data_IF_863016244507
#
_entry.id   IF_863016244507
#
_cell.length_a   1.000
_cell.length_b   1.000
_cell.length_c   1.000
_cell.angle_alpha   90.00
_cell.angle_beta   90.00
_cell.angle_gamma   90.00
#
_symmetry.space_group_name_H-M   'P 1'
#
loop_
_entity.id
_entity.type
_entity.pdbx_description
1 polymer ?
#
# COMPACT_ATOMS: atom_id res chain seq x y z
N UNK A 1 -42.97 28.84 16.71
CA UNK A 1 -42.79 28.45 15.81
C UNK A 1 -41.74 29.45 15.02
N UNK A 2 -40.46 28.83 15.07
CA UNK A 2 -39.22 29.48 13.98
C UNK A 2 -39.17 29.27 12.52
N UNK A 3 -39.73 30.22 11.29
CA UNK A 3 -39.28 30.03 9.51
C UNK A 3 -38.71 29.51 9.54
N UNK A 4 -39.06 28.07 8.81
CA UNK A 4 -38.84 27.38 7.70
C UNK A 4 -37.23 27.29 6.88
N UNK A 5 -36.31 26.65 7.45
CA UNK A 5 -35.20 26.02 6.79
C UNK A 5 -35.00 26.20 4.78
N UNK A 6 -36.22 26.11 4.62
CA UNK A 6 -36.75 25.56 3.21
C UNK A 6 -37.41 26.39 2.37
N UNK A 7 -37.26 27.89 3.29
CA UNK A 7 -37.35 28.90 2.24
C UNK A 7 -36.23 29.95 2.20
N UNK A 8 -34.74 29.66 3.06
CA UNK A 8 -33.74 30.36 2.74
C UNK A 8 -32.74 29.27 1.58
N UNK A 9 -33.35 27.96 1.73
CA UNK A 9 -32.58 27.69 0.81
C UNK A 9 -33.09 27.74 -1.02
N UNK A 10 -34.57 27.96 -1.23
CA UNK A 10 -34.84 28.36 -2.08
C UNK A 10 -34.58 29.45 -2.54
N UNK A 11 -34.33 30.34 -1.83
CA UNK A 11 -33.64 31.88 -2.18
C UNK A 11 -31.58 32.28 -2.62
N UNK A 12 -31.36 30.58 -1.88
CA UNK A 12 -29.84 30.54 -2.12
C UNK A 12 -29.87 30.17 -3.74
N UNK A 13 -30.38 29.10 -3.90
CA UNK A 13 -30.85 28.09 -5.55
C UNK A 13 -31.31 29.08 -6.62
N UNK A 14 -31.66 30.24 -6.44
CA UNK A 14 -32.17 31.12 -7.59
C UNK A 14 -31.75 32.04 -7.48
N UNK A 15 -30.56 32.61 -6.76
CA UNK A 15 -29.37 33.77 -6.73
C UNK A 15 -27.98 33.02 -7.78
N UNK A 16 -27.74 31.49 -7.16
CA UNK A 16 -26.86 31.04 -8.37
C UNK A 16 -26.67 30.70 -9.25
N UNK A 17 -28.02 30.72 -9.97
CA UNK A 17 -28.66 30.95 -11.75
C UNK A 17 -28.12 31.78 -12.14
N UNK A 18 -28.04 33.37 -11.39
CA UNK A 18 -27.36 34.45 -11.98
C UNK A 18 -26.19 34.38 -11.99
N UNK A 19 -24.95 33.84 -11.26
CA UNK A 19 -23.43 34.32 -11.31
C UNK A 19 -22.90 33.65 -12.76
N UNK A 20 -22.18 34.23 -13.12
CA UNK A 20 -20.85 33.25 -13.72
C UNK A 20 -20.35 32.32 -13.73
N UNK A 21 -19.97 31.24 -14.42
CA UNK A 21 -19.22 29.85 -14.27
C UNK A 21 -18.23 29.79 -13.29
N UNK A 22 -17.44 31.32 -13.78
CA UNK A 22 -15.97 31.19 -13.14
C UNK A 22 -15.89 31.36 -11.61
N UNK A 23 -17.01 32.59 -11.19
CA UNK A 23 -17.26 32.53 -9.82
C UNK A 23 -17.52 31.34 -8.83
N UNK A 24 -18.63 30.59 -9.60
CA UNK A 24 -19.07 29.74 -8.95
C UNK A 24 -17.37 28.74 -8.28
N UNK A 25 -17.04 28.04 -9.97
CA UNK A 25 -15.73 27.37 -9.76
C UNK A 25 -14.50 27.68 -8.70
N UNK A 26 -14.54 29.24 -8.86
CA UNK A 26 -13.77 29.92 -7.53
C UNK A 26 -14.45 29.68 -6.02
N UNK A 27 -15.55 29.74 -5.85
CA UNK A 27 -16.11 29.64 -4.33
C UNK A 27 -16.09 27.81 -4.54
N UNK A 28 -16.30 26.82 -5.50
CA UNK A 28 -15.71 25.80 -5.03
C UNK A 28 -14.76 25.05 -4.83
N UNK A 29 -13.34 26.07 -5.66
CA UNK A 29 -12.06 25.74 -4.78
C UNK A 29 -11.73 26.03 -3.43
N UNK A 30 -12.50 26.71 -2.89
CA UNK A 30 -12.40 27.14 -1.65
C UNK A 30 -13.11 26.25 -0.52
N UNK A 31 -14.13 25.48 -0.72
CA UNK A 31 -14.83 24.44 -0.01
C UNK A 31 -13.79 23.25 -0.03
N UNK A 32 -14.37 22.99 1.28
CA UNK A 32 -13.94 21.55 1.75
C UNK A 32 -13.96 20.35 0.94
N UNK A 33 -13.00 19.35 0.60
CA UNK A 33 -13.10 18.47 -0.77
C UNK A 33 -14.52 17.67 0.08
N UNK A 34 -14.72 17.43 1.18
CA UNK A 34 -16.16 16.80 1.27
C UNK A 34 -17.25 17.86 0.60
N UNK A 35 -17.65 18.91 0.91
CA UNK A 35 -18.39 19.71 0.69
C UNK A 35 -18.51 20.03 -0.99
N UNK A 36 -17.30 20.22 -1.85
CA UNK A 36 -17.12 19.97 -3.41
C UNK A 36 -17.23 18.75 -3.77
N UNK A 37 -17.90 17.43 -3.04
CA UNK A 37 -17.71 16.28 -3.72
C UNK A 37 -19.64 15.91 -3.49
N UNK A 38 -19.82 16.26 -2.39
CA UNK A 38 -21.39 16.03 -1.62
C UNK A 38 -22.21 17.28 -1.35
N UNK A 39 -21.84 18.29 -1.48
CA UNK A 39 -23.10 19.66 -1.36
C UNK A 39 -22.88 20.82 -2.44
N UNK A 40 -21.70 20.52 -2.94
CA UNK A 40 -22.09 21.34 -4.33
C UNK A 40 -22.95 20.52 -5.51
N UNK A 41 -22.93 19.47 -6.21
CA UNK A 41 -23.68 19.02 -6.73
C UNK A 41 -25.69 18.82 -6.70
N UNK A 42 -25.38 19.25 -5.06
CA UNK A 42 -26.94 19.05 -4.50
C UNK A 42 -27.43 20.58 -4.73
N UNK A 43 -26.82 21.57 -5.06
CA UNK A 43 -27.21 22.91 -5.00
C UNK A 43 -27.84 23.29 -6.19
N UNK A 44 -27.17 22.73 -7.17
CA UNK A 44 -27.61 23.28 -8.47
C UNK A 44 -27.01 22.44 -9.92
N UNK A 45 -26.83 22.26 -11.37
CA UNK A 45 -27.02 21.82 -12.22
C UNK A 45 -25.18 22.91 -12.63
N UNK A 46 -25.46 24.21 -12.45
CA UNK A 46 -24.13 24.98 -12.50
C UNK A 46 -23.07 24.74 -11.64
N UNK A 47 -23.84 24.34 -10.16
CA UNK A 47 -22.50 24.20 -9.43
C UNK A 47 -22.34 22.77 -9.53
N UNK A 48 -22.36 21.81 -9.49
CA UNK A 48 -22.22 20.95 -10.18
C UNK A 48 -21.43 20.28 -11.74
N UNK A 49 -21.61 21.38 -12.42
CA UNK A 49 -20.41 21.72 -13.40
C UNK A 49 -19.21 22.55 -13.38
N UNK A 50 -19.58 23.45 -12.19
CA UNK A 50 -18.33 24.22 -11.64
C UNK A 50 -17.40 22.96 -10.48
N UNK A 51 -17.99 22.17 -10.06
CA UNK A 51 -17.44 20.86 -9.10
C UNK A 51 -16.49 19.74 -9.45
N UNK A 52 -17.03 19.69 -11.09
CA UNK A 52 -16.76 18.48 -11.77
C UNK A 52 -15.24 18.12 -11.78
N UNK A 53 -14.58 18.89 -12.42
CA UNK A 53 -13.02 18.84 -12.20
C UNK A 53 -12.54 18.77 -10.84
N UNK A 54 -12.95 19.26 -9.55
CA UNK A 54 -12.23 18.71 -8.54
C UNK A 54 -12.67 17.79 -7.63
N UNK A 55 -14.13 17.51 -8.01
CA UNK A 55 -14.65 16.35 -7.68
C UNK A 55 -13.64 15.09 -8.16
N UNK A 56 -13.82 15.40 -9.75
CA UNK A 56 -12.62 14.11 -10.11
C UNK A 56 -11.20 13.87 -9.78
N UNK A 57 -10.54 14.81 -9.42
CA UNK A 57 -9.24 15.29 -9.00
C UNK A 57 -9.09 14.29 -7.20
N UNK A 58 -10.19 14.83 -6.60
CA UNK A 58 -10.43 13.79 -5.24
C UNK A 58 -11.03 12.64 -5.32
N UNK A 59 -11.66 12.09 -6.21
CA UNK A 59 -11.95 10.82 -6.57
C UNK A 59 -10.78 9.98 -6.76
N UNK A 60 -10.01 10.99 -7.78
CA UNK A 60 -8.38 9.96 -7.91
C UNK A 60 -7.40 10.15 -6.95
N UNK A 61 -7.02 11.03 -5.81
CA UNK A 61 -7.02 10.68 -4.92
C UNK A 61 -6.90 9.85 -4.15
N UNK A 62 -8.55 10.02 -3.80
CA UNK A 62 -8.87 8.74 -2.77
C UNK A 62 -8.53 7.30 -3.08
N UNK A 63 -9.09 7.21 -4.82
CA UNK A 63 -8.54 5.71 -5.32
C UNK A 63 -7.01 5.35 -5.59
N UNK A 64 -5.81 6.47 -5.39
CA UNK A 64 -4.95 6.27 -5.70
C UNK A 64 -4.63 6.06 -3.88
N UNK A 65 -5.16 6.37 -2.76
CA UNK A 65 -4.78 6.32 -1.46
C UNK A 65 -5.29 4.63 -1.29
N UNK A 66 -6.49 4.44 -1.86
CA UNK A 66 -7.10 3.08 -1.85
C UNK A 66 -6.07 1.85 -2.49
N UNK A 67 -5.42 2.47 -3.61
CA UNK A 67 -4.36 1.85 -4.09
C UNK A 67 -2.71 1.48 -3.72
N UNK A 68 -2.20 2.58 -2.70
CA UNK A 68 -1.77 2.52 -1.76
C UNK A 68 -1.65 1.51 -0.81
N UNK A 69 -3.10 1.40 -0.31
CA UNK A 69 -2.74 0.68 1.12
C UNK A 69 -3.27 -0.59 0.70
N UNK A 70 -3.22 -1.18 -0.50
CA UNK A 70 -3.30 -2.11 -1.28
C UNK A 70 -1.81 -2.93 -1.39
N UNK A 71 -0.89 -2.29 -1.64
CA UNK A 71 0.57 -2.20 -2.15
C UNK A 71 1.38 -2.01 -1.06
N UNK A 72 1.20 -1.75 0.28
CA UNK A 72 1.90 -1.82 1.39
C UNK A 72 1.31 -2.84 2.49
N UNK A 73 1.33 -4.15 2.79
CA UNK A 73 1.16 -4.95 3.38
C UNK A 73 2.69 -5.61 4.22
N UNK A 74 3.60 -4.57 4.48
CA UNK A 74 4.72 -5.46 5.44
C UNK A 74 4.42 -4.45 6.78
N UNK A 75 4.23 -3.43 6.98
CA UNK A 75 4.24 -2.27 8.29
C UNK A 75 2.70 -2.10 8.68
N UNK A 76 2.27 -2.36 8.91
CA UNK A 76 0.85 -2.19 10.04
C UNK A 76 0.20 -0.69 10.24
N UNK A 77 -0.82 -0.75 9.74
CA UNK A 77 -1.82 0.06 9.68
C UNK A 77 -2.24 1.33 8.87
N UNK A 78 -2.93 0.97 8.15
CA UNK A 78 -4.16 1.76 7.84
C UNK A 78 -4.18 3.19 7.14
N UNK A 79 -4.13 3.77 5.97
CA UNK A 79 -4.37 4.73 4.85
C UNK A 79 -5.65 5.03 4.94
N UNK A 80 -6.78 4.02 5.67
CA UNK A 80 -8.26 4.31 5.19
C UNK A 80 -8.99 5.54 5.73
N UNK A 81 -8.29 6.67 6.50
CA UNK A 81 -8.74 8.09 6.94
C UNK A 81 -8.34 9.17 6.76
N UNK A 82 -7.16 8.71 5.76
CA UNK A 82 -6.15 9.98 4.57
C UNK A 82 -7.35 10.80 3.80
N UNK A 83 -8.34 9.80 3.38
CA UNK A 83 -9.60 10.79 2.28
C UNK A 83 -9.92 11.53 3.34
N UNK A 84 -10.52 12.85 2.76
CA UNK A 84 -11.68 14.11 2.95
C UNK A 84 -12.63 13.67 3.90
N UNK A 85 -13.34 14.53 5.19
CA UNK A 85 -14.38 14.60 5.85
C UNK A 85 -15.44 14.61 4.63
N UNK A 86 -16.70 13.88 5.31
CA UNK A 86 -17.80 13.75 5.07
C UNK A 86 -18.36 14.93 5.61
N UNK A 87 -19.14 15.85 5.19
CA UNK A 87 -20.07 16.83 5.32
C UNK A 87 -21.09 16.00 6.83
N UNK A 88 -21.15 16.68 7.93
CA UNK A 88 -22.38 16.15 8.96
C UNK A 88 -23.76 15.86 8.37
N UNK A 89 -24.60 16.90 7.61
CA UNK A 89 -25.41 16.90 7.01
C UNK A 89 -25.88 15.04 6.50
N UNK A 90 -24.64 15.17 5.29
CA UNK A 90 -24.65 13.91 4.30
C UNK A 90 -24.29 12.52 5.08
N UNK A 91 -23.62 13.03 6.30
CA UNK A 91 -23.47 11.77 7.22
C UNK A 91 -24.41 11.30 8.15
N UNK A 92 -25.18 12.44 8.61
CA UNK A 92 -26.58 12.25 9.04
C UNK A 92 -27.42 11.57 8.13
N UNK A 93 -27.47 11.14 7.13
CA UNK A 93 -28.75 10.96 6.25
C UNK A 93 -28.42 9.57 5.69
N UNK A 94 -27.18 9.41 5.39
CA UNK A 94 -26.64 7.99 5.06
C UNK A 94 -26.34 7.30 6.16
N UNK A 95 -26.49 7.86 7.49
CA UNK A 95 -25.84 6.79 8.86
C UNK A 95 -26.86 5.62 9.15
N UNK A 96 -28.23 5.30 8.78
CA UNK A 96 -28.95 4.22 9.23
C UNK A 96 -28.31 3.23 7.97
N UNK A 97 -27.96 3.24 6.77
CA UNK A 97 -27.79 2.48 6.22
C UNK A 97 -25.76 2.45 6.35
N UNK A 98 -25.23 3.00 6.71
CA UNK A 98 -23.69 2.40 6.99
C UNK A 98 -23.66 1.35 7.94
N UNK A 99 -23.05 0.42 7.61
CA UNK A 99 -22.22 -0.83 8.69
C UNK A 99 -21.95 0.02 9.73
N UNK A 100 -21.37 -1.11 10.76
CA UNK A 100 -20.23 -0.94 12.53
C UNK A 100 -19.46 0.25 11.66
N UNK A 101 -18.91 -0.73 10.56
CA UNK A 101 -16.86 -0.36 10.13
C UNK A 101 -17.38 1.28 9.29
N UNK A 102 -18.38 0.77 8.68
CA UNK A 102 -18.07 2.28 7.62
C UNK A 102 -18.26 3.47 8.89
N UNK A 103 -19.09 3.51 9.76
CA UNK A 103 -19.65 4.70 10.67
C UNK A 103 -17.75 4.75 11.62
N UNK A 104 -17.56 3.81 11.99
CA UNK A 104 -15.56 4.08 12.59
C UNK A 104 -14.50 4.75 11.64
N UNK A 105 -14.65 4.46 10.17
CA UNK A 105 -14.21 5.00 9.27
C UNK A 105 -14.50 6.73 9.10
N UNK A 106 -16.01 6.75 9.19
CA UNK A 106 -16.41 7.86 8.90
C UNK A 106 -15.88 9.07 10.23
N UNK A 107 -16.23 8.59 11.48
CA UNK A 107 -15.79 9.66 12.24
C UNK A 107 -14.47 9.33 12.89
N UNK A 108 -13.44 8.50 12.15
CA UNK A 108 -11.68 8.31 12.25
C UNK A 108 -11.56 9.53 11.45
N UNK A 109 -12.11 9.31 9.84
CA UNK A 109 -11.54 10.29 8.82
C UNK A 109 -11.82 11.82 9.70
N UNK A 110 -13.41 12.00 10.29
CA UNK A 110 -13.38 13.74 11.06
C UNK A 110 -12.38 14.23 11.73
N UNK A 111 -12.22 12.94 12.39
CA UNK A 111 -11.18 13.36 13.41
C UNK A 111 -9.41 13.36 13.18
N UNK A 112 -9.10 13.12 11.82
CA UNK A 112 -7.63 13.06 11.40
C UNK A 112 -7.82 14.20 10.53
N UNK A 113 -9.08 15.01 9.96
CA UNK A 113 -9.50 16.18 9.45
C UNK A 113 -9.61 17.57 10.20
N UNK A 114 -10.04 17.05 11.52
CA UNK A 114 -10.16 17.98 12.28
C UNK A 114 -12.02 18.36 12.59
N UNK A 115 -12.81 17.64 11.99
CA UNK A 115 -13.93 18.17 11.80
C UNK A 115 -14.74 17.53 13.44
N UNK A 116 -14.49 18.44 14.46
CA UNK A 116 -15.10 18.82 15.54
C UNK A 116 -16.98 18.31 16.10
N UNK A 117 -17.30 18.92 14.62
CA UNK A 117 -19.05 18.93 14.45
C UNK A 117 -19.17 17.78 14.06
N UNK A 118 -18.81 16.92 13.11
CA UNK A 118 -19.01 15.63 12.63
C UNK A 118 -18.26 14.59 13.86
N UNK A 119 -17.15 14.87 14.52
CA UNK A 119 -16.51 13.85 15.65
C UNK A 119 -17.35 13.32 17.22
N UNK A 120 -18.04 15.24 17.03
CA UNK A 120 -19.10 15.38 18.32
C UNK A 120 -20.31 14.56 18.52
N UNK A 121 -20.73 14.82 16.76
CA UNK A 121 -21.94 13.81 16.60
C UNK A 121 -22.00 12.74 16.60
N UNK A 122 -20.57 12.06 16.01
CA UNK A 122 -20.70 10.57 15.23
C UNK A 122 -20.17 10.19 16.65
N UNK A 123 -19.81 10.41 17.32
CA UNK A 123 -18.74 9.54 18.63
C UNK A 123 -19.59 8.91 19.92
N UNK A 124 -20.68 9.54 20.18
CA UNK A 124 -21.61 9.19 21.11
C UNK A 124 -22.83 7.86 20.70
N UNK A 125 -22.28 7.47 19.00
CA UNK A 125 -23.50 6.92 18.19
C UNK A 125 -22.55 5.55 18.35
N UNK A 126 -21.13 5.40 18.80
CA UNK A 126 -20.76 4.50 18.11
C UNK A 126 -20.64 3.68 19.24
N UNK A 127 -20.51 2.20 19.55
CA UNK A 127 -20.70 1.01 20.21
C UNK A 127 -18.87 0.88 20.47
N UNK A 128 -18.08 2.11 20.92
CA UNK A 128 -16.82 0.85 20.60
C UNK A 128 -15.82 2.42 21.89
N UNK A 129 -14.50 1.70 22.20
CA UNK A 129 -13.85 2.83 22.78
C UNK A 129 -13.26 3.90 22.29
N UNK A 130 -13.68 4.50 21.13
CA UNK A 130 -13.38 5.25 20.39
C UNK A 130 -11.54 5.29 19.44
N UNK A 131 -10.98 4.54 20.24
CA UNK A 131 -9.28 4.53 20.21
C UNK A 131 -8.73 4.64 18.71
N UNK A 132 -9.71 4.42 17.77
CA UNK A 132 -9.01 4.53 16.34
C UNK A 132 -9.33 5.92 15.82
N UNK A 133 -10.18 6.61 16.61
CA UNK A 133 -10.65 7.91 16.55
C UNK A 133 -9.46 8.81 17.03
N UNK A 134 -8.78 8.67 18.27
CA UNK A 134 -7.60 8.89 18.89
C UNK A 134 -6.49 8.90 18.00
N UNK A 135 -5.98 8.05 17.51
CA UNK A 135 -5.13 7.48 16.52
C UNK A 135 -5.23 8.56 15.35
N UNK A 136 -6.47 8.78 14.66
CA UNK A 136 -6.67 9.40 13.72
C UNK A 136 -6.22 11.07 14.00
N UNK A 137 -7.20 11.37 14.77
CA UNK A 137 -6.41 12.56 15.42
C UNK A 137 -5.15 12.62 15.44
N UNK A 138 -4.38 12.21 16.28
CA UNK A 138 -3.21 12.42 16.16
C UNK A 138 -2.45 11.99 14.80
N UNK A 139 -2.23 11.11 13.96
CA UNK A 139 -1.91 10.99 12.68
C UNK A 139 -1.97 12.10 11.88
N UNK A 140 -3.26 13.53 12.25
CA UNK A 140 -3.90 14.28 11.28
C UNK A 140 -3.38 15.70 12.05
N UNK A 141 -2.50 15.30 13.21
CA UNK A 141 -1.84 16.56 14.15
C UNK A 141 -3.05 17.44 14.51
N UNK A 142 -4.10 16.79 14.37
CA UNK A 142 -5.90 17.65 14.93
C UNK A 142 -5.53 17.54 16.50
N UNK A 143 -4.82 18.50 17.47
CA UNK A 143 -5.42 18.31 18.65
C UNK A 143 -6.24 18.52 19.15
N UNK A 144 -6.95 19.54 18.79
CA UNK A 144 -8.84 19.98 19.26
C UNK A 144 -9.46 18.74 19.04
N UNK A 145 -9.40 17.71 18.22
CA UNK A 145 -10.44 16.50 17.44
C UNK A 145 -9.64 15.56 18.43
N UNK A 146 -8.42 15.54 19.11
CA UNK A 146 -8.07 14.34 19.98
C UNK A 146 -8.66 14.90 21.51
N UNK A 147 -8.30 15.95 21.90
CA UNK A 147 -9.09 16.80 22.69
C UNK A 147 -10.37 16.63 22.90
N UNK A 148 -11.17 16.56 21.66
CA UNK A 148 -12.42 16.73 21.82
C UNK A 148 -13.21 14.66 22.03
N UNK A 149 -12.02 14.24 21.74
CA UNK A 149 -12.38 12.38 21.59
C UNK A 149 -11.79 11.82 23.02
N UNK A 150 -11.42 12.54 23.63
CA UNK A 150 -10.72 12.47 25.20
C UNK A 150 -11.64 12.83 25.91
N UNK A 151 -12.55 13.88 25.77
CA UNK A 151 -13.75 14.69 26.43
C UNK A 151 -15.11 13.73 26.56
N UNK A 152 -14.65 13.04 25.38
CA UNK A 152 -16.32 12.18 25.07
C UNK A 152 -16.16 10.69 25.63
N UNK A 153 -14.93 10.47 26.12
CA UNK A 153 -14.86 8.79 26.83
C UNK A 153 -13.68 8.11 25.97
N UNK A 154 -13.85 8.32 24.90
CA UNK A 154 -12.39 7.58 23.82
C UNK A 154 -11.45 7.39 24.33
N UNK A 155 -11.35 6.03 25.25
CA UNK A 155 -9.78 5.48 24.98
C UNK A 155 -8.65 5.64 24.46
N UNK A 156 -6.87 5.75 24.25
CA UNK A 156 -5.90 6.01 24.03
C UNK A 156 -4.67 4.56 24.08
N UNK A 157 -4.23 4.43 23.07
CA UNK A 157 -2.68 3.34 23.44
C UNK A 157 -1.67 4.20 22.84
N UNK A 158 0.09 3.11 22.74
CA UNK A 158 0.70 3.96 22.15
C UNK A 158 0.79 3.97 20.73
N UNK A 159 -0.06 3.78 20.41
CA UNK A 159 -0.39 3.71 18.39
C UNK A 159 -0.54 5.60 18.22
N UNK A 160 -1.56 5.74 19.51
CA UNK A 160 -1.75 7.27 19.21
C UNK A 160 0.00 8.10 19.26
N UNK A 161 0.74 8.16 20.67
CA UNK A 161 1.86 8.52 20.37
C UNK A 161 2.77 8.53 18.97
N UNK A 162 3.08 6.75 18.62
CA UNK A 162 3.23 6.26 17.16
C UNK A 162 2.88 7.14 16.42
N UNK A 163 1.30 7.09 15.89
CA UNK A 163 1.17 8.33 14.63
C UNK A 163 1.37 9.33 14.54
N UNK A 164 1.39 10.77 15.65
CA UNK A 164 1.54 11.38 16.08
C UNK A 164 2.96 11.90 15.89
N UNK A 165 4.10 10.88 16.15
CA UNK A 165 5.17 10.84 15.98
C UNK A 165 5.40 10.67 14.59
N UNK A 166 5.09 9.62 14.08
CA UNK A 166 5.08 9.75 12.01
C UNK A 166 5.27 10.87 11.58
N UNK A 167 3.71 11.82 11.72
CA UNK A 167 3.45 12.77 11.31
C UNK A 167 4.38 14.22 11.71
N UNK A 168 5.26 13.81 12.72
CA UNK A 168 6.15 15.13 13.40
C UNK A 168 5.33 15.99 14.31
N UNK A 169 3.92 15.84 14.91
CA UNK A 169 2.99 16.40 15.10
C UNK A 169 3.12 16.57 16.70
N UNK A 170 4.06 17.37 17.07
CA UNK A 170 5.31 17.63 19.15
C UNK A 170 4.03 18.38 19.57
N UNK A 171 3.09 19.27 19.25
CA UNK A 171 2.03 19.84 20.24
C UNK A 171 0.99 18.74 20.56
N UNK A 172 0.82 17.83 19.78
CA UNK A 172 -0.16 16.84 19.91
C UNK A 172 0.46 15.34 20.83
N UNK A 173 1.84 15.27 20.73
CA UNK A 173 2.73 14.48 22.16
C UNK A 173 2.58 15.30 23.04
N UNK A 174 2.91 16.69 23.15
CA UNK A 174 3.37 17.05 24.53
C UNK A 174 1.93 16.80 25.63
N UNK A 175 0.69 17.32 24.81
CA UNK A 175 -0.46 17.60 25.24
C UNK A 175 -1.02 16.08 25.48
N UNK A 176 -1.06 14.62 25.02
CA UNK A 176 -0.50 13.48 25.31
C UNK A 176 -0.16 12.79 26.20
N UNK A 177 1.19 13.23 26.44
CA UNK A 177 1.98 12.93 27.77
C UNK A 177 1.63 14.36 29.25
N UNK A 178 1.37 15.26 28.83
CA UNK A 178 0.79 15.93 30.14
C UNK A 178 0.01 15.66 30.77
N UNK A 179 -1.37 14.63 30.14
CA UNK A 179 -2.62 14.09 31.00
C UNK A 179 -2.50 12.80 31.88
N UNK A 180 -3.29 12.65 32.79
CA UNK A 180 -3.37 11.90 34.03
C UNK A 180 -4.21 10.72 33.84
N UNK A 181 -3.79 9.34 33.46
CA UNK A 181 -2.86 8.77 33.43
C UNK A 181 -2.40 9.52 31.70
N UNK A 182 -0.61 9.36 31.88
CA UNK A 182 -0.53 10.16 30.21
C UNK A 182 -0.35 8.74 29.37
N UNK A 183 -0.82 9.49 27.30
CA UNK A 183 -0.87 8.56 27.02
C UNK A 183 0.49 7.32 26.80
N UNK A 184 0.45 6.13 27.07
CA UNK A 184 1.48 5.21 26.52
C UNK A 184 2.08 5.72 25.76
N UNK A 185 2.98 5.20 25.43
CA UNK A 185 4.16 5.53 24.24
C UNK A 185 5.63 4.05 24.69
N UNK A 186 6.00 3.46 23.36
CA UNK A 186 6.78 2.54 23.68
C UNK A 186 7.67 2.73 22.22
N UNK A 187 8.86 1.65 21.78
CA UNK A 187 9.72 1.97 21.01
C UNK A 187 9.35 2.42 19.21
N UNK A 188 8.41 1.93 19.27
CA UNK A 188 7.32 2.29 18.03
C UNK A 188 7.46 4.02 17.68
N UNK A 189 7.03 4.70 19.07
CA UNK A 189 7.09 6.16 18.82
C UNK A 189 8.44 6.39 17.88
N UNK A 190 9.85 5.87 19.34
CA UNK A 190 11.23 6.83 18.22
C UNK A 190 11.29 6.02 16.96
N UNK A 191 10.60 5.03 16.49
CA UNK A 191 10.84 4.58 15.50
C UNK A 191 10.08 5.08 14.52
N UNK A 192 9.07 5.76 14.65
CA UNK A 192 7.96 6.25 13.85
C UNK A 192 8.54 7.97 13.61
N UNK A 193 8.83 9.07 14.52
CA UNK A 193 9.43 9.89 14.18
C UNK A 193 10.77 9.83 13.31
N UNK A 194 11.40 8.87 13.69
CA UNK A 194 13.08 8.50 12.68
C UNK A 194 12.75 8.29 11.46
N UNK A 195 11.53 7.26 11.25
CA UNK A 195 11.52 7.12 9.78
C UNK A 195 10.81 8.12 9.03
N UNK A 196 9.87 9.14 9.73
CA UNK A 196 9.24 10.55 9.10
C UNK A 196 10.70 11.54 8.83
N UNK A 197 11.93 11.85 10.02
CA UNK A 197 12.61 12.55 9.73
C UNK A 197 12.56 13.76 10.55
N UNK A 198 11.82 13.40 11.61
CA UNK A 198 11.31 14.35 12.39
C UNK A 198 12.55 14.17 14.03
N UNK A 199 13.63 15.04 13.60
CA UNK A 199 14.74 15.29 14.73
C UNK A 199 14.26 15.71 16.11
N UNK A 200 13.03 16.73 15.77
CA UNK A 200 12.39 17.41 17.22
C UNK A 200 11.68 16.43 18.33
N UNK A 201 10.94 16.00 17.29
CA UNK A 201 9.82 15.18 17.95
C UNK A 201 10.96 14.10 19.16
N UNK A 202 11.82 13.65 17.85
CA UNK A 202 12.95 12.18 19.08
C UNK A 202 14.02 13.01 19.75
N UNK A 203 14.69 14.00 19.83
CA UNK A 203 15.27 15.02 20.66
C UNK A 203 14.06 14.90 22.35
N UNK A 204 13.01 15.57 21.83
CA UNK A 204 11.22 15.89 22.67
C UNK A 204 11.70 14.75 23.96
N UNK A 205 11.01 13.41 22.67
CA UNK A 205 10.93 11.89 23.63
C UNK A 205 11.91 11.55 24.23
N UNK A 206 12.95 11.82 23.95
CA UNK A 206 14.38 11.05 24.11
C UNK A 206 14.56 12.45 25.81
N UNK A 207 14.28 13.43 26.33
CA UNK A 207 14.31 14.30 27.23
C UNK A 207 13.28 14.18 28.39
N UNK A 208 12.83 13.15 27.96
CA UNK A 208 11.52 12.94 29.25
C UNK A 208 12.12 11.88 30.17
N UNK A 209 10.52 11.97 31.32
CA UNK A 209 11.11 10.84 32.23
C UNK A 209 9.85 10.16 32.53
N UNK A 210 10.49 8.66 32.98
CA UNK A 210 11.32 8.38 31.84
C UNK A 210 11.15 8.47 30.23
N UNK A 211 12.42 8.46 29.86
CA UNK A 211 12.63 8.62 28.70
C UNK A 211 11.68 7.33 27.44
N UNK A 212 11.20 8.29 26.55
CA UNK A 212 10.59 6.95 25.54
C UNK A 212 11.97 5.91 24.92
N UNK A 213 11.65 4.68 25.31
CA UNK A 213 12.53 3.55 25.01
C UNK A 213 12.53 3.92 23.04
N UNK A 214 13.72 3.03 23.12
CA UNK A 214 14.43 3.19 21.61
C UNK A 214 15.52 1.86 21.06
N UNK A 215 15.09 1.12 19.98
CA UNK A 215 15.84 0.41 19.57
C UNK A 215 16.24 0.54 18.48
N UNK A 216 17.12 -0.60 17.68
CA UNK A 216 17.52 -0.60 16.38
C UNK A 216 17.04 -0.39 15.14
N UNK A 217 15.61 -0.25 15.32
CA UNK A 217 15.05 -0.23 14.15
C UNK A 217 14.62 1.87 14.11
N UNK A 218 14.70 2.40 15.09
CA UNK A 218 14.82 3.81 15.25
C UNK A 218 16.39 4.18 14.32
N UNK A 219 17.36 3.71 14.63
CA UNK A 219 18.03 3.61 13.40
C UNK A 219 17.69 3.28 11.78
N UNK A 220 17.27 2.10 11.94
CA UNK A 220 17.18 1.56 10.60
C UNK A 220 16.06 2.40 10.10
N UNK A 221 14.88 2.68 10.46
CA UNK A 221 14.17 3.95 9.78
C UNK A 221 14.71 5.00 9.39
N UNK A 222 15.75 5.61 10.62
CA UNK A 222 16.12 6.83 10.08
C UNK A 222 16.86 6.75 8.53
N UNK A 223 17.40 5.91 8.57
CA UNK A 223 18.42 4.81 7.95
C UNK A 223 17.46 4.76 6.17
N UNK A 224 16.25 4.29 6.20
CA UNK A 224 15.53 4.15 5.29
C UNK A 224 15.11 5.35 4.60
N UNK A 225 14.74 6.64 5.36
CA UNK A 225 14.24 8.03 5.45
C UNK A 225 15.55 8.59 4.73
N UNK A 226 16.77 8.50 5.03
CA UNK A 226 18.08 8.72 4.61
C UNK A 226 18.12 10.32 5.68
N UNK A 227 17.97 10.22 6.53
CA UNK A 227 17.94 10.85 7.69
C UNK A 227 19.35 11.11 8.56
N UNK A 228 20.31 11.66 8.30
CA UNK A 228 21.82 11.68 8.05
C UNK A 228 22.02 12.15 9.78
N UNK A 229 21.54 13.65 9.79
CA UNK A 229 21.92 14.16 11.05
C UNK A 229 20.97 13.29 12.70
N UNK A 230 19.99 13.04 12.03
CA UNK A 230 19.17 12.19 13.21
C UNK A 230 20.14 10.87 13.86
N UNK A 231 20.51 10.17 12.81
CA UNK A 231 21.55 8.96 12.93
C UNK A 231 22.61 9.97 13.59
N UNK A 232 23.52 10.84 13.46
CA UNK A 232 24.27 11.86 14.04
C UNK A 232 24.04 11.50 15.63
N UNK A 233 22.76 12.27 15.57
CA UNK A 233 21.89 13.00 16.74
C UNK A 233 22.45 11.32 18.11
N UNK A 234 21.46 10.44 17.33
CA UNK A 234 21.31 9.41 18.12
C UNK A 234 22.49 8.63 18.21
N UNK A 235 23.68 8.38 17.83
CA UNK A 235 24.64 7.99 18.18
C UNK A 235 25.65 8.84 18.91
N UNK A 236 25.30 9.93 18.98
CA UNK A 236 25.73 10.65 20.25
C UNK A 236 25.50 10.64 21.63
N UNK A 237 24.05 9.89 21.64
CA UNK A 237 23.30 9.87 22.76
C UNK A 237 24.09 9.05 24.11
N UNK A 238 23.48 8.64 25.35
CA UNK A 238 24.43 8.26 26.76
C UNK A 238 22.79 7.09 27.15
N UNK A 239 23.02 5.69 26.78
CA UNK A 239 23.80 5.08 25.89
C UNK A 239 23.40 5.42 24.86
N UNK A 240 24.10 4.70 23.66
CA UNK A 240 23.45 5.34 22.26
C UNK A 240 22.86 4.57 21.60
N UNK A 241 21.77 5.06 20.78
CA UNK A 241 21.20 4.20 20.07
C UNK A 241 21.89 2.96 19.35
N UNK A 242 20.98 1.36 19.36
CA UNK A 242 21.36 0.35 18.63
C UNK A 242 21.45 1.04 17.18
N UNK A 243 22.30 -0.31 17.26
CA UNK A 243 21.95 -0.50 15.47
C UNK A 243 22.31 -2.26 14.87
N UNK A 244 22.13 -1.95 13.47
CA UNK A 244 22.33 -3.79 13.41
C UNK A 244 22.26 -3.65 11.82
N UNK A 245 22.23 -5.11 11.13
CA UNK A 245 22.73 -4.70 9.72
C UNK A 245 21.27 -4.39 9.26
N UNK A 246 20.39 -4.25 9.71
CA UNK A 246 18.92 -3.73 8.68
C UNK A 246 19.64 -1.98 8.33
N UNK A 247 20.03 -1.88 9.59
CA UNK A 247 20.64 -0.43 9.29
C UNK A 247 20.92 0.39 7.59
N UNK A 248 21.77 -0.53 7.71
CA UNK A 248 22.60 -0.46 5.98
C UNK A 248 21.68 -0.95 4.80
N UNK A 249 21.24 -1.50 5.30
CA UNK A 249 20.07 -2.48 4.11
C UNK A 249 19.15 -1.72 3.80
N UNK A 250 18.62 -1.18 5.13
CA UNK A 250 17.68 0.41 5.00
C UNK A 250 18.15 1.36 4.40
N UNK A 251 19.60 1.82 4.74
CA UNK A 251 19.99 2.84 3.94
C UNK A 251 20.18 2.52 2.33
N UNK A 252 19.98 1.47 2.10
CA UNK A 252 20.62 0.90 0.80
C UNK A 252 19.17 0.37 -0.07
N UNK A 253 18.62 0.45 0.83
CA UNK A 253 16.83 0.56 0.08
C UNK A 253 16.70 1.84 -0.36
N UNK A 254 16.69 2.97 0.39
CA UNK A 254 16.53 4.14 0.52
C UNK A 254 17.12 5.00 -0.77
N UNK A 255 18.65 4.01 -0.88
CA UNK A 255 19.46 4.92 -1.78
C UNK A 255 20.38 6.07 -1.04
N UNK A 256 20.37 5.94 0.02
CA UNK A 256 20.76 6.73 0.49
C UNK A 256 22.75 6.82 1.29
N UNK A 257 23.50 6.63 0.01
CA UNK A 257 24.74 6.30 0.16
C UNK A 257 25.90 7.05 1.01
N UNK A 258 25.18 8.86 1.46
CA UNK A 258 25.83 9.34 2.66
C UNK A 258 25.42 8.77 3.88
N UNK A 259 24.51 8.37 4.00
CA UNK A 259 24.26 6.91 5.46
C UNK A 259 25.00 5.87 5.53
N UNK A 260 25.02 5.02 4.43
CA UNK A 260 25.71 3.91 4.20
C UNK A 260 27.27 4.71 5.01
N UNK A 261 28.04 5.48 4.14
CA UNK A 261 29.29 6.05 4.10
C UNK A 261 29.77 6.57 5.48
N UNK A 262 28.73 6.75 6.16
CA UNK A 262 28.82 7.27 7.63
C UNK A 262 29.02 6.77 8.69
N UNK A 263 27.89 5.51 8.48
CA UNK A 263 27.47 4.44 9.26
C UNK A 263 28.76 3.41 9.11
N UNK A 264 29.30 3.04 8.07
CA UNK A 264 30.64 2.07 7.82
C UNK A 264 31.82 3.01 8.36
N UNK A 265 31.82 4.32 8.55
CA UNK A 265 33.07 5.11 8.82
C UNK A 265 32.89 5.22 10.47
N UNK A 266 32.12 4.35 11.13
CA UNK A 266 32.19 4.28 12.49
C UNK A 266 32.56 3.45 13.54
N UNK A 267 33.15 3.59 14.56
CA UNK A 267 33.64 2.27 15.38
C UNK A 267 32.94 1.50 16.53
N UNK A 268 32.47 0.62 16.61
CA UNK A 268 32.57 -0.33 15.48
C UNK A 268 31.85 -0.22 13.91
N UNK A 269 32.20 -0.25 13.51
CA UNK A 269 30.96 -0.03 11.75
C UNK A 269 30.37 -0.49 11.69
N UNK A 270 29.32 -0.13 11.44
CA UNK A 270 27.56 -0.73 11.55
C UNK A 270 27.92 -1.88 10.77
N UNK A 271 27.13 -2.88 10.68
CA UNK A 271 27.52 -4.42 10.53
C UNK A 271 26.76 -3.86 8.99
N UNK A 272 26.99 -5.30 8.10
CA UNK A 272 26.02 -5.52 6.98
C UNK A 272 26.02 -6.51 6.47
N UNK A 273 25.09 -6.95 5.35
CA UNK A 273 25.08 -8.37 5.00
C UNK A 273 24.54 -8.17 3.84
N UNK A 274 24.35 -9.40 3.09
CA UNK A 274 23.81 -9.64 1.72
C UNK A 274 22.71 -9.14 1.30
N UNK A 275 22.16 -8.99 2.08
CA UNK A 275 20.63 -8.06 1.37
C UNK A 275 20.79 -6.43 1.62
N UNK A 276 21.94 -5.60 2.18
CA UNK A 276 22.68 -4.62 2.00
C UNK A 276 22.40 -4.77 0.58
N UNK A 277 23.13 -5.60 -0.26
CA UNK A 277 22.99 -5.45 -1.50
C UNK A 277 22.17 -5.93 -2.30
N UNK A 278 21.26 -6.55 -1.75
CA UNK A 278 19.96 -7.02 -2.41
C UNK A 278 18.95 -5.67 -2.46
N UNK A 279 18.63 -4.97 -1.25
CA UNK A 279 17.69 -3.60 -0.97
C UNK A 279 18.28 -2.62 -2.14
N UNK A 280 19.46 -2.48 -2.43
CA UNK A 280 20.02 -1.54 -3.12
C UNK A 280 19.61 -2.04 -4.65
N UNK A 281 19.90 -3.24 -5.18
CA UNK A 281 19.61 -3.48 -5.82
C UNK A 281 17.74 -3.31 -6.72
N UNK A 282 17.09 -3.92 -5.59
CA UNK A 282 15.52 -3.42 -5.35
C UNK A 282 15.00 -1.89 -5.59
N UNK A 283 16.08 -0.97 -5.22
CA UNK A 283 15.93 0.26 -5.51
C UNK A 283 16.20 0.50 -6.66
N UNK A 284 17.18 0.00 -7.18
CA UNK A 284 18.31 0.57 -8.60
C UNK A 284 19.22 1.51 -8.58
N UNK A 285 19.51 1.47 -6.88
CA UNK A 285 20.86 2.30 -6.88
C UNK A 285 22.14 1.52 -6.72
N UNK A 286 22.48 2.03 -8.29
CA UNK A 286 23.71 1.31 -8.95
C UNK A 286 24.76 1.96 -7.86
N UNK A 287 24.95 3.36 -7.68
CA UNK A 287 25.82 3.76 -7.14
C UNK A 287 26.08 3.45 -5.37
N UNK A 288 24.91 3.07 -5.05
CA UNK A 288 25.22 2.13 -3.65
C UNK A 288 25.74 1.13 -4.28
N UNK A 289 25.79 -0.09 -4.72
CA UNK A 289 26.23 -0.92 -4.97
C UNK A 289 27.57 -1.11 -5.47
N UNK A 290 27.95 -0.13 -6.21
CA UNK A 290 29.12 0.47 -6.49
C UNK A 290 30.21 0.48 -5.56
N UNK A 291 29.56 1.65 -4.79
CA UNK A 291 30.59 1.67 -3.10
C UNK A 291 30.42 0.84 -2.50
N UNK A 292 29.32 0.21 -2.19
CA UNK A 292 29.77 -1.40 -1.27
C UNK A 292 30.50 -1.94 -1.64
N UNK A 293 30.22 -2.31 -2.49
CA UNK A 293 31.96 -3.57 -3.67
C UNK A 293 32.81 -3.41 -3.75
N UNK A 294 33.22 -1.79 -3.39
CA UNK A 294 34.76 -1.25 -3.55
C UNK A 294 35.32 -1.69 -2.12
N UNK A 295 34.28 -1.35 -1.03
CA UNK A 295 35.08 -1.71 0.34
C UNK A 295 35.72 -2.69 0.29
N UNK A 296 36.81 -2.68 1.36
CA UNK A 296 37.24 -3.72 2.24
C UNK A 296 37.23 -4.51 3.99
N UNK A 297 36.46 -5.68 3.95
CA UNK A 297 36.25 -6.51 3.30
C UNK A 297 34.69 -5.64 2.11
N UNK A 298 34.41 -6.36 0.76
CA UNK A 298 33.39 -5.91 0.51
C UNK A 298 32.32 -6.99 0.71
N UNK A 299 30.98 -5.64 0.62
CA UNK A 299 29.61 -6.26 0.97
C UNK A 299 29.25 -7.63 0.45
N UNK A 300 28.81 -8.59 0.98
CA UNK A 300 28.73 -9.71 0.76
C UNK A 300 27.42 -9.56 -0.60
N UNK A 301 26.98 -10.06 -1.39
CA UNK A 301 25.95 -10.29 -2.37
C UNK A 301 25.67 -12.21 -2.17
N UNK A 302 24.38 -12.31 -3.08
CA UNK A 302 23.90 -13.34 -3.52
C UNK A 302 22.69 -13.45 -4.32
N UNK A 303 22.11 -14.06 -4.99
CA UNK A 303 21.28 -14.26 -6.44
C UNK A 303 20.09 -13.52 -5.91
N UNK A 304 19.54 -13.05 -4.83
CA UNK A 304 18.78 -12.24 -4.73
C UNK A 304 18.87 -10.71 -5.47
N UNK A 305 20.55 -10.39 -5.14
CA UNK A 305 20.78 -9.31 -5.76
C UNK A 305 20.30 -9.20 -7.16
N UNK A 306 21.08 -10.24 -8.00
CA UNK A 306 20.06 -10.04 -9.13
C UNK A 306 18.45 -10.27 -9.78
N UNK A 307 17.76 -11.12 -8.66
CA UNK A 307 16.34 -11.04 -8.54
C UNK A 307 16.07 -10.20 -8.29
N UNK A 308 16.12 -9.02 -7.14
CA UNK A 308 15.91 -8.06 -7.04
C UNK A 308 15.65 -6.81 -7.73
N UNK A 309 16.99 -6.63 -8.40
CA UNK A 309 17.03 -6.07 -9.82
C UNK A 309 16.03 -6.35 -10.57
N UNK A 310 16.38 -7.51 -10.97
CA UNK A 310 14.93 -8.41 -12.26
C UNK A 310 13.60 -8.04 -11.91
N UNK A 311 13.44 -7.93 -10.65
CA UNK A 311 12.20 -7.69 -10.30
C UNK A 311 11.70 -6.20 -10.27
N UNK A 312 12.44 -5.39 -10.09
CA UNK A 312 12.70 -3.88 -10.25
C UNK A 312 12.62 -3.43 -11.59
N UNK A 313 12.92 -3.98 -12.52
CA UNK A 313 12.98 -3.70 -13.95
C UNK A 313 14.87 -3.13 -14.60
N UNK A 314 15.41 -3.29 -12.78
CA UNK A 314 16.52 -2.39 -13.02
C UNK A 314 17.82 -2.89 -13.86
N UNK A 315 17.84 -2.86 -15.12
CA UNK A 315 18.96 -3.57 -16.19
C UNK A 315 20.15 -3.41 -16.41
N UNK A 316 20.49 -1.72 -16.31
CA UNK A 316 21.38 -1.08 -15.58
C UNK A 316 22.55 -1.98 -14.49
N UNK A 317 21.48 -2.15 -13.48
CA UNK A 317 21.80 -2.62 -12.03
C UNK A 317 22.72 -4.19 -12.45
N UNK A 318 21.96 -4.73 -13.11
CA UNK A 318 22.24 -6.50 -13.42
C UNK A 318 22.95 -6.34 -14.47
N UNK A 319 23.37 -5.37 -15.13
CA UNK A 319 24.77 -5.18 -16.47
C UNK A 319 26.07 -5.38 -15.33
N UNK A 320 25.16 -4.24 -14.55
CA UNK A 320 26.96 -3.78 -14.03
C UNK A 320 27.07 -5.18 -12.94
N UNK A 321 26.24 -6.27 -12.58
CA UNK A 321 26.39 -7.08 -11.08
C UNK A 321 27.06 -8.29 -11.87
N UNK A 322 26.89 -8.26 -13.00
CA UNK A 322 27.08 -9.32 -13.87
C UNK A 322 28.41 -9.12 -14.51
N UNK A 323 29.51 -7.67 -14.96
CA UNK A 323 30.37 -7.41 -15.43
C UNK A 323 31.57 -7.29 -14.28
N UNK A 324 31.16 -8.04 -12.81
CA UNK A 324 32.23 -7.85 -11.80
C UNK A 324 33.05 -9.20 -11.51
N UNK A 325 33.66 -9.24 -11.04
CA UNK A 325 34.57 -10.41 -10.70
C UNK A 325 34.81 -10.95 -9.34
N UNK A 326 34.27 -12.26 -9.23
CA UNK A 326 33.32 -13.23 -9.58
C UNK A 326 32.25 -12.27 -9.83
N UNK A 327 31.04 -12.39 -10.84
CA UNK A 327 30.19 -12.33 -10.84
C UNK A 327 29.31 -12.35 -10.35
N UNK A 328 27.98 -11.34 -10.10
CA UNK A 328 27.33 -11.61 -8.55
C UNK A 328 26.47 -13.32 -9.78
N UNK A 329 25.90 -14.05 -9.03
CA UNK A 329 25.11 -15.07 -9.05
C UNK A 329 23.65 -14.79 -9.01
N UNK A 330 22.97 -15.48 -10.08
CA UNK A 330 21.66 -15.94 -10.55
C UNK A 330 21.40 -17.21 -10.67
N UNK A 331 20.06 -17.28 -10.65
CA UNK A 331 19.12 -18.18 -10.50
C UNK A 331 17.56 -18.31 -11.62
N UNK A 332 16.92 -19.32 -11.46
CA UNK A 332 15.50 -18.89 -12.25
C UNK A 332 14.53 -18.13 -11.79
N UNK A 333 14.91 -18.11 -10.19
CA UNK A 333 13.99 -16.87 -9.38
C UNK A 333 14.56 -15.11 -10.27
N UNK A 334 15.72 -14.97 -11.21
CA UNK A 334 15.45 -13.75 -11.80
C UNK A 334 14.76 -13.99 -12.87
N UNK A 335 14.72 -15.00 -14.02
CA UNK A 335 13.61 -14.79 -14.69
C UNK A 335 12.30 -14.86 -14.03
N UNK A 336 11.78 -15.26 -13.34
CA UNK A 336 10.45 -15.49 -12.45
C UNK A 336 10.50 -13.88 -12.04
N UNK A 337 10.92 -13.05 -11.11
CA UNK A 337 10.94 -11.60 -10.70
C UNK A 337 10.55 -11.25 -11.95
N UNK A 338 11.84 -10.83 -13.43
CA UNK A 338 11.61 -10.15 -13.99
C UNK A 338 10.02 -10.43 -15.20
N UNK A 339 9.50 -11.47 -14.81
CA UNK A 339 8.36 -12.02 -15.60
C UNK A 339 7.46 -11.64 -14.60
N UNK A 340 7.76 -11.37 -13.16
CA UNK A 340 6.14 -10.98 -12.78
C UNK A 340 6.07 -9.24 -12.71
N UNK A 341 7.18 -8.72 -12.53
CA UNK A 341 6.98 -7.22 -12.98
C UNK A 341 6.60 -6.75 -14.10
N UNK A 342 7.05 -7.93 -15.46
CA UNK A 342 6.35 -7.31 -16.84
C UNK A 342 7.98 -7.04 -17.64
N UNK A 343 9.01 -7.15 -16.96
CA UNK A 343 10.01 -6.37 -17.10
C UNK A 343 11.00 -7.19 -18.49
N UNK A 344 10.50 -7.44 -19.90
CA UNK A 344 10.52 -8.10 -20.80
C UNK A 344 12.68 -7.55 -21.28
N UNK A 345 12.45 -6.08 -21.49
CA UNK A 345 13.81 -5.92 -21.83
C UNK A 345 15.24 -6.84 -20.71
N UNK A 346 14.91 -6.83 -19.74
CA UNK A 346 15.62 -7.78 -18.43
C UNK A 346 15.61 -8.98 -18.82
N UNK A 347 14.62 -9.73 -19.47
CA UNK A 347 14.02 -11.11 -19.39
C UNK A 347 15.09 -11.50 -20.76
N UNK A 348 14.97 -10.49 -22.11
CA UNK A 348 15.82 -10.82 -23.31
C UNK A 348 17.40 -10.19 -22.75
N UNK A 349 17.77 -9.69 -21.98
CA UNK A 349 19.14 -9.57 -21.75
C UNK A 349 19.94 -10.70 -20.95
N UNK A 350 18.43 -11.30 -19.78
CA UNK A 350 19.46 -12.09 -19.32
C UNK A 350 19.49 -13.19 -20.03
N UNK A 351 18.55 -13.79 -21.19
CA UNK A 351 18.56 -14.97 -21.76
C UNK A 351 19.22 -14.69 -22.73
N UNK A 352 20.30 -13.53 -23.13
CA UNK A 352 21.52 -13.11 -24.33
C UNK A 352 22.65 -13.30 -23.85
N UNK A 353 22.90 -13.59 -22.43
CA UNK A 353 23.41 -13.91 -21.70
C UNK A 353 24.50 -15.41 -22.17
N UNK A 354 25.84 -15.63 -21.62
CA UNK A 354 26.48 -17.11 -22.06
C UNK A 354 27.24 -17.51 -20.99
N UNK A 355 26.76 -18.48 -19.58
CA UNK A 355 25.62 -19.18 -19.77
C UNK A 355 24.32 -18.02 -19.72
N UNK A 356 22.99 -18.46 -20.21
CA UNK A 356 22.04 -18.02 -20.21
C UNK A 356 21.33 -17.92 -18.87
N UNK A 357 20.81 -17.14 -18.38
CA UNK A 357 20.06 -16.94 -16.75
C UNK A 357 18.79 -18.64 -17.19
N UNK A 358 18.83 -19.02 -15.77
CA UNK A 358 17.97 -20.33 -16.20
C UNK A 358 16.86 -19.50 -15.67
N UNK A 359 15.84 -20.97 -16.47
CA UNK A 359 14.44 -20.43 -16.23
C UNK A 359 13.48 -21.61 -16.34
N UNK A 360 12.33 -21.67 -15.51
CA UNK A 360 11.22 -22.77 -15.40
C UNK A 360 10.15 -22.17 -15.45
N UNK A 361 9.06 -23.25 -15.51
CA UNK A 361 7.79 -22.73 -15.51
C UNK A 361 6.58 -21.47 -14.66
N UNK A 362 7.62 -21.63 -13.51
CA UNK A 362 7.12 -20.33 -12.67
C UNK A 362 7.56 -18.72 -13.58
N UNK A 363 8.48 -18.87 -14.71
CA UNK A 363 8.42 -17.78 -15.18
C UNK A 363 7.31 -17.25 -15.95
N UNK A 364 6.71 -18.88 -16.71
CA UNK A 364 4.79 -18.36 -17.43
C UNK A 364 4.28 -17.93 -16.57
N UNK A 365 4.00 -18.70 -15.47
CA UNK A 365 3.27 -18.54 -14.10
C UNK A 365 3.49 -17.05 -13.55
N UNK A 366 4.24 -16.47 -13.23
CA UNK A 366 4.41 -15.22 -13.17
C UNK A 366 3.83 -14.13 -14.26
N UNK A 367 4.58 -14.38 -15.49
CA UNK A 367 3.96 -13.23 -16.13
C UNK A 367 2.44 -13.56 -16.55
N UNK A 368 1.48 -14.59 -16.07
CA UNK A 368 0.46 -14.85 -16.30
C UNK A 368 -0.35 -13.96 -15.52
N UNK A 369 0.17 -14.18 -13.99
CA UNK A 369 -0.36 -13.54 -12.51
C UNK A 369 -0.60 -12.00 -13.34
N UNK A 370 0.60 -11.27 -13.53
CA UNK A 370 0.95 -9.71 -13.85
C UNK A 370 -0.23 -9.33 -14.43
N UNK A 371 -0.58 -10.31 -16.27
CA UNK A 371 -1.23 -9.92 -17.02
C UNK A 371 0.23 -9.39 -18.39
N UNK A 372 0.94 -10.05 -18.06
CA UNK A 372 2.41 -9.44 -19.17
C UNK A 372 2.09 -10.25 -20.10
N UNK A 373 1.01 -10.32 -20.94
CA UNK A 373 0.90 -11.06 -22.27
C UNK A 373 2.32 -10.76 -23.55
N UNK A 374 2.89 -10.09 -23.24
CA UNK A 374 4.00 -9.80 -24.24
C UNK A 374 5.33 -10.49 -23.64
N UNK A 375 5.44 -10.93 -22.39
CA UNK A 375 6.03 -11.39 -21.76
C UNK A 375 6.46 -12.85 -22.36
N UNK A 376 4.88 -13.18 -22.18
CA UNK A 376 4.70 -14.89 -22.13
C UNK A 376 4.86 -14.92 -23.53
N UNK A 377 4.50 -14.38 -24.32
CA UNK A 377 4.55 -14.76 -26.18
C UNK A 377 5.94 -14.78 -26.51
N UNK A 378 6.74 -13.09 -26.14
CA UNK A 378 8.55 -13.68 -26.36
C UNK A 378 8.92 -14.78 -25.51
N UNK A 379 8.71 -15.50 -24.06
CA UNK A 379 9.04 -16.58 -23.66
C UNK A 379 9.56 -18.07 -24.52
N UNK A 380 7.86 -17.71 -24.98
CA UNK A 380 7.08 -19.38 -25.94
C UNK A 380 7.78 -19.00 -27.13
N UNK A 381 8.06 -17.80 -27.67
CA UNK A 381 9.11 -17.69 -28.81
C UNK A 381 10.09 -18.63 -28.80
N UNK A 382 10.88 -18.53 -27.81
CA UNK A 382 12.26 -19.00 -27.37
C UNK A 382 12.44 -20.37 -28.43
N UNK A 383 13.72 -20.39 -28.05
CA UNK A 383 14.36 -21.77 -28.71
C UNK A 383 15.73 -22.53 -27.23
N UNK A 384 15.17 -23.60 -26.92
CA UNK A 384 13.68 -24.31 -26.24
C UNK A 384 13.00 -23.02 -25.72
N UNK A 385 11.81 -22.83 -25.61
CA UNK A 385 10.61 -22.00 -25.59
C UNK A 385 10.55 -22.33 -23.70
N UNK A 386 10.50 -21.40 -23.01
CA UNK A 386 10.19 -21.16 -21.35
C UNK A 386 9.12 -22.33 -21.38
N UNK A 387 9.11 -23.19 -20.46
CA UNK A 387 8.44 -24.26 -20.09
C UNK A 387 6.80 -23.89 -19.00
N UNK A 388 5.54 -24.45 -19.29
CA UNK A 388 5.00 -24.09 -18.81
C UNK A 388 3.95 -25.29 -18.16
N UNK A 389 3.24 -24.96 -17.17
CA UNK A 389 2.54 -26.27 -16.40
C UNK A 389 1.18 -25.42 -16.00
N UNK A 390 0.16 -26.32 -15.49
CA UNK A 390 -1.18 -26.15 -15.07
C UNK A 390 -1.33 -24.56 -14.21
N UNK A 391 -0.23 -24.34 -13.39
CA UNK A 391 -0.07 -23.03 -12.78
C UNK A 391 -0.07 -21.94 -13.50
N UNK A 392 0.21 -21.83 -14.60
CA UNK A 392 0.23 -20.67 -15.51
C UNK A 392 -1.09 -20.29 -15.66
N UNK A 393 -2.31 -21.23 -16.37
CA UNK A 393 -3.32 -21.18 -16.44
C UNK A 393 -4.25 -20.90 -14.76
N UNK A 394 -3.87 -21.54 -13.94
CA UNK A 394 -4.04 -20.91 -12.53
C UNK A 394 -3.72 -19.73 -11.89
N UNK A 395 -2.60 -19.28 -12.38
CA UNK A 395 -2.00 -17.81 -11.86
C UNK A 395 -2.86 -16.51 -12.73
N UNK A 396 -3.41 -17.04 -14.19
CA UNK A 396 -3.55 -16.03 -15.03
C UNK A 396 -5.41 -16.15 -14.42
N UNK A 397 -6.32 -17.31 -14.02
CA UNK A 397 -7.36 -16.97 -13.44
C UNK A 397 -7.08 -16.18 -12.03
N UNK A 398 -6.39 -16.40 -11.13
CA UNK A 398 -5.34 -15.45 -9.63
C UNK A 398 -5.40 -14.31 -10.11
N UNK A 399 -4.62 -13.61 -10.63
CA UNK A 399 -5.39 -12.31 -11.54
C UNK A 399 -6.16 -11.68 -12.34
N UNK A 400 -6.87 -12.96 -12.39
CA UNK A 400 -8.07 -12.26 -13.44
C UNK A 400 -8.06 -11.44 -14.76
N UNK A 401 -6.94 -12.43 -15.77
CA UNK A 401 -6.20 -11.93 -16.39
C UNK A 401 -6.60 -13.17 -17.72
N UNK A 402 -8.23 -12.78 -18.09
CA UNK A 402 -8.78 -13.62 -19.01
C UNK A 402 -8.29 -13.01 -20.62
N UNK A 403 -7.58 -12.29 -20.87
CA UNK A 403 -7.06 -12.20 -22.10
C UNK A 403 -5.33 -13.24 -22.29
N UNK A 404 -5.12 -13.06 -21.09
CA UNK A 404 -4.04 -14.04 -21.07
C UNK A 404 -4.43 -16.04 -20.99
N UNK A 405 -5.00 -15.83 -20.74
CA UNK A 405 -6.05 -17.54 -20.21
C UNK A 405 -6.20 -17.97 -21.61
N UNK A 406 -7.14 -16.72 -22.69
CA UNK A 406 -7.17 -17.03 -23.93
C UNK A 406 -6.21 -17.08 -24.71
N UNK A 407 -5.31 -16.28 -24.48
CA UNK A 407 -4.25 -16.46 -25.54
C UNK A 407 -3.40 -18.22 -25.04
N UNK A 408 -2.91 -18.47 -24.31
CA UNK A 408 -2.46 -19.70 -23.69
C UNK A 408 -3.20 -20.56 -23.79
N UNK A 409 -4.79 -20.94 -24.12
CA UNK A 409 -5.74 -22.02 -24.48
C UNK A 409 -5.39 -21.84 -26.13
N UNK A 410 -5.04 -20.85 -26.73
CA UNK A 410 -5.10 -20.94 -28.05
C UNK A 410 -4.15 -21.28 -29.16
N UNK A 411 -2.60 -21.51 -27.88
CA UNK A 411 -1.70 -22.32 -28.55
C UNK A 411 -1.66 -23.54 -28.45
N UNK A 412 -0.55 -24.51 -29.55
CA UNK A 412 -0.71 -25.65 -29.87
C UNK A 412 0.90 -26.30 -29.72
N UNK A 413 0.77 -27.02 -28.42
CA UNK A 413 -0.42 -27.38 -27.91
C UNK A 413 -0.89 -26.43 -26.80
N UNK A 414 -2.08 -26.50 -26.42
CA UNK A 414 -2.62 -25.74 -25.47
C UNK A 414 -2.12 -25.54 -24.06
N UNK A 415 -1.89 -24.81 -23.11
CA UNK A 415 -1.31 -24.68 -21.93
C UNK A 415 -2.14 -25.43 -21.02
N UNK A 416 -1.59 -26.50 -20.41
CA UNK A 416 -2.50 -27.56 -19.43
C UNK A 416 -3.20 -26.54 -18.69
N UNK A 417 -4.34 -26.97 -17.89
CA UNK A 417 -5.31 -26.32 -16.87
C UNK A 417 -6.13 -27.55 -16.06
N UNK A 418 -6.40 -27.11 -15.09
CA UNK A 418 -6.47 -27.69 -13.97
C UNK A 418 -7.67 -27.26 -13.40
N UNK A 419 -8.75 -28.26 -12.07
CA UNK A 419 -9.09 -27.88 -10.83
C UNK A 419 -9.02 -26.67 -10.43
N UNK A 420 -7.86 -26.15 -10.34
CA UNK A 420 -6.92 -24.63 -9.67
C UNK A 420 -7.34 -23.56 -10.19
N UNK A 421 -7.51 -23.78 -11.52
CA UNK A 421 -8.42 -22.80 -12.63
C UNK A 421 -9.48 -22.17 -11.98
N UNK A 422 -10.39 -22.72 -11.87
CA UNK A 422 -11.70 -22.44 -11.49
C UNK A 422 -11.66 -21.72 -10.15
N UNK A 423 -11.28 -22.89 -9.20
CA UNK A 423 -11.00 -22.98 -8.04
C UNK A 423 -10.21 -21.06 -7.44
N UNK A 424 -9.16 -20.98 -8.06
CA UNK A 424 -8.56 -19.77 -7.84
C UNK A 424 -9.31 -18.80 -8.59
N UNK A 425 -10.19 -18.55 -9.53
CA UNK A 425 -10.85 -17.97 -10.33
C UNK A 425 -12.10 -17.14 -8.93
N UNK A 426 -12.55 -18.53 -8.30
CA UNK A 426 -13.52 -18.25 -7.35
C UNK A 426 -13.25 -17.54 -6.21
N UNK A 427 -12.00 -18.11 -5.59
CA UNK A 427 -11.54 -17.29 -4.57
C UNK A 427 -11.19 -15.78 -4.65
N UNK A 428 -10.72 -15.73 -5.84
CA UNK A 428 -10.40 -14.18 -6.11
C UNK A 428 -11.60 -13.56 -6.39
N UNK A 429 -12.61 -13.76 -6.64
CA UNK A 429 -13.71 -13.72 -7.59
C UNK A 429 -13.77 -12.50 -9.04
N UNK A 430 -12.94 -13.42 -9.50
CA UNK A 430 -13.38 -13.48 -10.97
C UNK A 430 -14.33 -14.02 -11.82
N UNK A 431 -15.57 -13.40 -11.47
CA UNK A 431 -16.27 -14.26 -12.43
C UNK A 431 -16.33 -14.48 -14.07
N UNK A 432 -15.57 -13.68 -14.67
CA UNK A 432 -15.88 -13.78 -15.95
C UNK A 432 -14.30 -14.46 -16.51
N UNK A 433 -13.68 -14.44 -15.91
CA UNK A 433 -12.90 -16.17 -15.91
C UNK A 433 -12.70 -17.15 -15.75
N UNK A 434 -13.99 -17.59 -14.72
CA UNK A 434 -14.89 -18.68 -14.08
C UNK A 434 -16.16 -19.33 -15.24
N UNK A 435 -16.66 -18.69 -15.76
CA UNK A 435 -17.32 -18.68 -16.77
C UNK A 435 -16.77 -18.92 -18.21
N UNK A 436 -15.69 -17.70 -18.51
CA UNK A 436 -15.08 -18.35 -19.64
C UNK A 436 -14.49 -20.11 -19.77
N UNK A 437 -13.97 -19.81 -18.43
CA UNK A 437 -13.27 -21.21 -17.91
C UNK A 437 -14.53 -22.43 -18.42
N UNK A 438 -15.24 -22.48 -17.92
CA UNK A 438 -16.71 -23.59 -18.21
C UNK A 438 -17.09 -23.51 -19.50
N UNK A 439 -16.98 -22.44 -20.29
CA UNK A 439 -17.50 -22.12 -21.73
C UNK A 439 -16.84 -23.18 -23.06
N UNK A 440 -15.40 -23.77 -22.12
CA UNK A 440 -14.26 -24.17 -23.60
C UNK A 440 -15.00 -25.52 -23.89
N UNK A 441 -14.61 -25.95 -24.56
CA UNK A 441 -14.76 -27.65 -25.06
C UNK A 441 -13.09 -28.01 -25.01
N UNK A 442 -12.59 -28.77 -24.24
CA UNK A 442 -13.69 -29.47 -22.85
C UNK A 442 -13.19 -28.67 -22.47
N UNK A 443 -14.47 -28.51 -20.99
CA UNK A 443 -14.33 -27.91 -19.84
C UNK A 443 -13.75 -27.47 -19.28
N UNK A 444 -13.10 -26.84 -18.31
CA UNK A 444 -11.88 -26.91 -17.55
C UNK A 444 -12.54 -27.46 -16.28
N UNK A 445 -11.82 -28.31 -15.62
CA UNK A 445 -12.26 -29.27 -14.75
C UNK A 445 -12.57 -28.71 -13.64
N UNK A 446 -13.45 -28.69 -12.82
CA UNK A 446 -13.98 -28.09 -11.64
C UNK A 446 -14.38 -28.69 -10.29
N UNK A 447 -13.85 -28.51 -9.16
CA UNK A 447 -14.77 -28.86 -8.10
C UNK A 447 -15.72 -27.94 -7.30
N UNK A 448 -17.07 -28.02 -7.79
CA UNK A 448 -17.90 -26.76 -7.45
C UNK A 448 -18.07 -26.54 -5.94
N UNK A 449 -18.10 -27.47 -5.34
CA UNK A 449 -18.12 -27.58 -3.39
C UNK A 449 -17.00 -26.53 -3.42
N UNK A 450 -15.60 -26.90 -3.54
CA UNK A 450 -14.83 -26.10 -3.19
C UNK A 450 -14.88 -24.81 -3.78
N UNK A 451 -15.26 -24.44 -4.91
CA UNK A 451 -14.89 -22.87 -6.36
C UNK A 451 -16.42 -22.28 -4.55
N UNK A 452 -17.66 -23.17 -4.11
CA UNK A 452 -18.92 -22.38 -3.88
C UNK A 452 -18.20 -21.92 -2.29
N UNK A 453 -17.00 -22.89 -1.78
CA UNK A 453 -16.67 -22.83 -0.51
C UNK A 453 -15.91 -21.20 -0.06
N UNK A 454 -15.01 -21.29 -1.16
CA UNK A 454 -14.13 -19.99 -1.77
C UNK A 454 -14.45 -18.97 -2.41
N UNK A 455 -15.86 -18.78 -3.25
CA UNK A 455 -16.52 -17.82 -3.54
C UNK A 455 -16.89 -16.93 -1.98
N UNK A 456 -16.96 -16.02 -2.78
CA UNK A 456 -17.56 -14.52 -1.74
C UNK A 456 -18.92 -14.86 -2.25
N UNK A 457 -19.82 -14.84 -1.36
CA UNK A 457 -21.68 -14.56 -1.21
C UNK A 457 -21.94 -13.36 -1.84
N UNK A 458 -22.58 -14.04 -3.20
CA UNK A 458 -23.18 -12.97 -4.33
C UNK A 458 -23.50 -13.37 -5.39
N UNK A 459 -23.19 -12.84 -6.50
CA UNK A 459 -23.49 -12.72 -7.86
C UNK A 459 -22.26 -14.40 -7.87
N UNK A 460 -21.32 -14.54 -7.67
CA UNK A 460 -20.47 -15.27 -8.07
C UNK A 460 -20.70 -16.63 -7.56
N UNK A 461 -21.50 -17.06 -6.31
CA UNK A 461 -22.12 -18.08 -5.37
C UNK A 461 -23.46 -18.53 -6.36
N UNK A 462 -24.27 -17.62 -6.39
CA UNK A 462 -25.28 -17.64 -7.16
C UNK A 462 -24.94 -18.52 -8.96
N UNK A 463 -24.01 -18.05 -9.51
CA UNK A 463 -23.26 -18.59 -10.50
C UNK A 463 -23.23 -19.83 -10.79
N UNK A 464 -22.08 -19.84 -9.49
CA UNK A 464 -21.52 -21.33 -8.95
C UNK A 464 -22.77 -22.63 -8.66
N UNK A 465 -23.39 -22.10 -7.90
CA UNK A 465 -25.18 -22.78 -7.76
C UNK A 465 -25.55 -23.17 -9.49
N UNK A 466 -25.92 -22.14 -10.31
CA UNK A 466 -26.69 -22.33 -11.14
C UNK A 466 -26.22 -23.29 -12.13
N UNK A 467 -24.53 -22.98 -12.15
CA UNK A 467 -23.96 -23.85 -13.15
C UNK A 467 -23.71 -25.47 -12.73
N UNK A 468 -23.38 -25.77 -11.54
CA UNK A 468 -22.94 -27.05 -10.88
C UNK A 468 -24.91 -27.75 -11.10
N UNK A 469 -25.77 -26.87 -10.97
CA UNK A 469 -26.96 -27.77 -11.41
C UNK A 469 -27.46 -27.93 -12.42
N UNK A 470 -27.19 -27.14 -12.98
CA UNK A 470 -27.14 -27.25 -14.93
C UNK A 470 -25.84 -28.79 -15.18
N UNK A 471 -24.82 -28.80 -14.55
CA UNK A 471 -24.20 -30.10 -15.00
C UNK A 471 -24.51 -31.21 -13.94
N UNK A 472 -25.63 -31.10 -13.60
CA UNK A 472 -25.95 -32.10 -12.34
C UNK A 472 -25.52 -32.40 -10.98
N UNK A 473 -24.64 -31.83 -10.61
CA UNK A 473 -23.49 -32.22 -9.69
C UNK A 473 -24.52 -31.91 -8.13
N UNK A 474 -24.46 -32.71 -7.38
CA UNK A 474 -24.83 -32.41 -5.96
C UNK A 474 -24.06 -31.63 -5.15
N UNK A 475 -24.17 -30.18 -4.74
CA UNK A 475 -23.58 -29.94 -3.89
C UNK A 475 -23.74 -30.21 -2.42
N UNK A 476 -22.48 -30.32 -2.07
CA UNK A 476 -23.05 -31.08 -0.10
C UNK A 476 -22.30 -29.72 0.66
N UNK A 477 -23.27 -28.80 0.97
CA UNK A 477 -23.52 -27.63 1.71
C UNK A 477 -22.59 -27.87 3.37
#
# INVERSE_FOLDING_TARGET
MPPTTRAATARAAAAAAARPHDLLARVVSFLPPGDAVLTAPRLSKAWAAAAAPRVAEERKVAAALLDKTRLHMMFGHDCGHTSFSVPLWALQEAWPQLTHQQRKFAAARAAFHGDLAVLRWALPQLDDNGRLCCVAAAAGGQLEALQCARALGCEWDSRTCTCAARGGHLDVLQWARAQQPPCPWDEFTCNAAAGGGHLAVLQWARAQQPPCPWDARTCSAAARGGHLAMLQWARAQQPPCPWHEWTCSAAAEGGHLAVLQWARAQQPPCPWHEWTCSAAADGGHLAVLQWARAQQPPCPWDERTCTEAAGGGHLAVLQWARAQQPPCPWDERTCFAAADGGHLAVLQWARAQDPPCPWNEETCSAAARGGHLAVLQWARAQQPPCPWDEWTCNAAAQGGRLAVLQWARAQDPPCPWDEGTCTTAAHCGHLTVLQWARAQQPPCPWDADLCLCLASPGPMAEWIRAQAALEGLVLEL
#
